data_IF_445689498305
#
_entry.id   IF_445689498305
#
_cell.length_a   1.000
_cell.length_b   1.000
_cell.length_c   1.000
_cell.angle_alpha   90.00
_cell.angle_beta   90.00
_cell.angle_gamma   90.00
#
_symmetry.space_group_name_H-M   'P 1'
#
loop_
_entity.id
_entity.type
_entity.pdbx_description
1 polymer ?
#
# COMPACT_ATOMS: atom_id res chain seq x y z
N UNK A 1 -2.25 -25.01 -11.10
CA UNK A 1 -4.30 -25.06 -10.96
C UNK A 1 -4.28 -23.85 -10.06
N UNK A 2 -4.52 -22.43 -11.03
CA UNK A 2 -5.59 -21.66 -9.73
C UNK A 2 -6.82 -22.19 -9.14
N UNK A 3 -6.78 -22.05 -7.81
CA UNK A 3 -8.28 -22.30 -7.26
C UNK A 3 -8.92 -21.50 -7.86
N UNK A 4 -10.42 -22.00 -8.41
CA UNK A 4 -11.46 -20.96 -8.39
C UNK A 4 -12.13 -20.54 -7.70
N UNK A 5 -11.04 -19.10 -7.18
CA UNK A 5 -11.94 -18.26 -5.70
C UNK A 5 -13.29 -18.01 -6.37
N UNK A 6 -14.18 -18.72 -5.72
CA UNK A 6 -15.44 -18.06 -5.53
C UNK A 6 -15.59 -16.67 -5.20
N UNK A 7 -16.45 -16.10 -5.43
CA UNK A 7 -16.64 -14.42 -5.36
C UNK A 7 -16.87 -14.69 -3.63
N UNK A 8 -16.26 -13.72 -3.12
CA UNK A 8 -16.55 -13.46 -1.32
C UNK A 8 -18.11 -12.92 -1.32
N UNK A 9 -19.24 -13.36 -0.28
CA UNK A 9 -20.47 -13.06 -0.12
C UNK A 9 -19.70 -10.95 -0.10
N UNK A 10 -20.96 -10.49 -0.91
CA UNK A 10 -21.16 -9.24 -0.93
C UNK A 10 -22.05 -8.34 0.37
N UNK A 11 -21.73 -7.01 0.19
CA UNK A 11 -22.12 -6.74 1.22
C UNK A 11 -22.15 -5.31 0.62
N UNK A 12 -23.56 -4.59 0.70
CA UNK A 12 -23.80 -3.28 0.55
C UNK A 12 -24.63 -2.44 1.25
N UNK A 13 -23.56 -1.28 1.41
CA UNK A 13 -24.12 -0.63 3.03
C UNK A 13 -24.33 0.67 2.18
N UNK A 14 -25.42 1.12 2.56
CA UNK A 14 -26.32 2.61 2.05
C UNK A 14 -25.60 3.62 3.02
N UNK A 15 -25.28 4.53 2.58
CA UNK A 15 -24.53 6.02 3.19
C UNK A 15 -25.28 6.89 3.26
N UNK A 16 -26.84 6.63 2.78
CA UNK A 16 -27.63 7.57 2.56
C UNK A 16 -27.54 8.34 1.20
N UNK A 17 -28.83 8.97 0.79
CA UNK A 17 -29.02 9.76 -0.78
C UNK A 17 -28.42 8.91 -1.99
N UNK A 18 -28.67 7.75 -1.64
CA UNK A 18 -28.61 6.40 -2.72
C UNK A 18 -26.76 6.41 -3.12
N UNK A 19 -25.59 6.91 -2.29
CA UNK A 19 -24.64 6.38 -2.08
C UNK A 19 -24.99 5.15 -1.35
N UNK A 20 -23.28 4.15 -2.03
CA UNK A 20 -23.47 2.88 -1.71
C UNK A 20 -21.95 2.71 -1.06
N UNK A 21 -21.53 1.66 -0.40
CA UNK A 21 -20.53 1.04 0.12
C UNK A 21 -20.34 -0.22 0.01
N UNK A 22 -19.78 -0.80 -1.24
CA UNK A 22 -19.66 -2.40 -1.40
C UNK A 22 -18.80 -3.01 -0.33
N UNK A 23 -18.55 -4.32 0.16
CA UNK A 23 -17.83 -4.65 0.84
C UNK A 23 -17.60 -5.76 0.43
N UNK A 24 -16.60 -6.57 0.43
CA UNK A 24 -16.43 -7.88 -0.30
C UNK A 24 -16.00 -8.85 1.37
N UNK A 25 -16.13 -9.98 1.58
CA UNK A 25 -16.28 -11.35 2.97
C UNK A 25 -14.87 -11.41 2.37
N UNK A 26 -13.90 -11.55 3.37
CA UNK A 26 -12.55 -11.56 3.23
C UNK A 26 -12.57 -13.17 4.35
N UNK A 27 -12.43 -14.38 3.79
CA UNK A 27 -12.55 -15.44 4.60
C UNK A 27 -11.23 -15.68 5.60
N UNK A 28 -11.76 -16.59 6.75
CA UNK A 28 -10.42 -16.85 7.22
C UNK A 28 -9.36 -17.72 7.04
N UNK A 29 -7.99 -17.78 7.12
CA UNK A 29 -7.13 -18.54 5.99
C UNK A 29 -6.38 -18.43 6.43
N UNK A 30 -4.90 -18.87 5.80
CA UNK A 30 -3.54 -18.87 5.84
C UNK A 30 -2.76 -18.39 4.56
N UNK A 31 -2.15 -17.21 3.97
CA UNK A 31 -1.47 -17.19 2.88
C UNK A 31 0.09 -16.59 3.09
N UNK A 32 0.27 -16.49 2.58
CA UNK A 32 1.98 -16.09 2.14
C UNK A 32 2.36 -14.63 1.95
N UNK A 33 2.70 -13.52 2.99
CA UNK A 33 2.73 -12.41 2.38
C UNK A 33 4.58 -12.29 2.59
N UNK A 34 4.65 -10.64 1.51
CA UNK A 34 6.23 -10.64 1.16
C UNK A 34 6.89 -11.64 -0.34
N UNK A 35 8.00 -11.54 -0.33
CA UNK A 35 8.17 -11.79 -1.57
C UNK A 35 9.10 -13.40 -1.66
N UNK A 36 9.09 -14.19 -2.59
CA UNK A 36 9.77 -15.00 -2.35
C UNK A 36 11.14 -14.57 -3.16
N UNK A 37 12.45 -15.95 -2.23
CA UNK A 37 13.51 -15.56 -2.72
C UNK A 37 13.56 -15.11 -4.73
N UNK A 38 13.30 -16.22 -5.16
CA UNK A 38 13.02 -16.11 -6.72
C UNK A 38 12.72 -14.75 -7.25
N UNK A 39 10.88 -14.36 -7.26
CA UNK A 39 10.52 -13.36 -7.33
C UNK A 39 11.69 -12.12 -6.87
N UNK A 40 12.62 -12.05 -6.21
CA UNK A 40 13.30 -11.09 -5.56
C UNK A 40 14.78 -10.61 -6.36
N UNK A 41 14.61 -12.22 -6.91
CA UNK A 41 16.21 -12.42 -8.41
C UNK A 41 15.58 -12.02 -9.60
N UNK A 42 14.05 -11.84 -9.64
CA UNK A 42 14.00 -12.26 -11.10
C UNK A 42 13.44 -10.47 -11.28
N UNK A 43 13.23 -9.49 -9.86
CA UNK A 43 12.95 -8.24 -9.98
C UNK A 43 14.55 -7.65 -9.84
N UNK A 44 15.47 -8.17 -9.09
CA UNK A 44 16.67 -7.77 -9.24
C UNK A 44 16.81 -7.68 -10.49
N UNK A 45 16.98 -8.78 -11.60
CA UNK A 45 17.66 -8.93 -13.22
C UNK A 45 16.31 -7.81 -13.44
N UNK A 46 15.10 -7.43 -13.33
CA UNK A 46 14.43 -6.62 -14.55
C UNK A 46 15.49 -5.22 -13.68
N UNK A 47 15.09 -5.03 -12.60
CA UNK A 47 15.42 -3.54 -12.17
C UNK A 47 17.13 -3.04 -13.20
N UNK A 48 17.75 -4.11 -13.05
CA UNK A 48 19.22 -3.75 -13.56
C UNK A 48 18.82 -3.66 -15.40
N UNK A 49 18.24 -4.07 -16.28
CA UNK A 49 17.74 -4.20 -17.25
C UNK A 49 17.19 -2.62 -17.26
N UNK A 50 16.39 -2.11 -16.60
CA UNK A 50 15.61 -0.86 -16.61
C UNK A 50 16.94 0.38 -16.34
N UNK A 51 18.06 -0.13 -15.36
CA UNK A 51 18.94 0.45 -15.50
C UNK A 51 19.86 1.06 -16.59
N UNK A 52 19.74 0.46 -17.60
CA UNK A 52 20.68 0.04 -18.34
C UNK A 52 20.10 1.27 -19.61
N UNK A 53 18.71 1.50 -19.08
CA UNK A 53 18.08 2.67 -19.71
C UNK A 53 18.78 4.15 -20.04
N UNK A 54 19.44 4.17 -18.95
CA UNK A 54 19.40 5.80 -18.13
C UNK A 54 20.86 5.69 -18.07
N UNK A 55 21.44 7.05 -18.55
CA UNK A 55 22.96 7.55 -18.64
C UNK A 55 23.87 7.56 -17.06
N UNK A 56 24.68 7.36 -17.08
CA UNK A 56 25.70 7.49 -15.75
C UNK A 56 25.56 8.73 -15.07
N UNK A 57 24.95 9.56 -15.80
CA UNK A 57 25.15 10.86 -14.78
C UNK A 57 23.62 10.88 -13.99
N UNK A 58 22.62 10.48 -15.29
CA UNK A 58 21.32 10.34 -14.30
C UNK A 58 21.10 9.62 -13.50
N UNK A 59 22.09 8.37 -13.17
CA UNK A 59 22.14 7.67 -12.38
C UNK A 59 22.31 7.89 -10.68
N UNK A 60 24.07 8.97 -11.30
CA UNK A 60 24.31 9.50 -10.10
C UNK A 60 23.40 10.76 -9.74
N UNK A 61 22.88 11.38 -10.37
CA UNK A 61 22.41 12.63 -10.23
C UNK A 61 20.52 11.70 -9.07
N UNK A 62 20.43 10.53 -9.64
CA UNK A 62 19.27 9.96 -8.73
C UNK A 62 19.74 9.43 -7.18
N UNK A 63 21.01 8.94 -7.30
CA UNK A 63 22.02 8.14 -6.09
C UNK A 63 21.84 9.40 -5.43
N UNK A 64 22.06 10.93 -5.68
CA UNK A 64 22.41 11.66 -4.77
C UNK A 64 21.09 12.19 -3.96
N UNK A 65 19.77 12.24 -4.69
CA UNK A 65 18.58 12.68 -5.32
C UNK A 65 17.97 11.92 -3.79
N UNK A 66 18.32 10.80 -4.04
CA UNK A 66 17.35 9.08 -3.37
C UNK A 66 18.37 9.50 -1.61
N UNK A 67 19.18 9.64 -1.59
CA UNK A 67 20.38 9.46 -0.48
C UNK A 67 19.63 10.68 0.06
N UNK A 68 19.77 12.09 0.06
CA UNK A 68 18.87 13.23 0.39
C UNK A 68 17.63 12.93 1.00
N UNK A 69 16.97 12.62 0.40
CA UNK A 69 15.94 12.42 0.62
C UNK A 69 15.59 11.01 1.91
N UNK A 70 16.17 9.72 1.96
CA UNK A 70 16.45 9.10 3.03
C UNK A 70 17.36 8.98 4.03
N UNK A 71 17.87 10.20 3.95
CA UNK A 71 18.99 10.33 4.79
C UNK A 71 19.30 9.94 6.19
N UNK A 72 18.04 10.34 6.95
CA UNK A 72 17.95 10.48 8.02
C UNK A 72 17.23 8.38 8.63
N UNK A 73 16.97 7.92 7.29
CA UNK A 73 16.24 6.68 7.88
C UNK A 73 17.56 5.75 7.42
N UNK A 74 18.72 6.25 6.36
CA UNK A 74 19.83 5.23 6.44
C UNK A 74 20.60 5.72 7.41
N UNK A 75 21.03 6.67 7.82
CA UNK A 75 22.15 6.84 9.04
C UNK A 75 21.41 6.36 10.27
N UNK A 76 20.17 6.46 10.68
CA UNK A 76 19.50 5.55 11.63
C UNK A 76 19.77 4.11 12.07
N UNK A 77 19.47 3.68 10.74
CA UNK A 77 19.64 1.97 10.43
C UNK A 77 21.28 1.70 10.24
N UNK A 78 22.17 2.48 9.62
CA UNK A 78 23.39 2.16 9.51
C UNK A 78 24.47 2.26 10.43
N UNK A 79 24.03 2.58 11.51
CA UNK A 79 25.28 3.36 12.53
C UNK A 79 26.07 1.85 13.08
N UNK A 80 27.08 2.07 12.60
CA UNK A 80 27.80 0.74 12.99
C UNK A 80 28.13 -0.55 11.96
N UNK A 81 27.78 -0.16 10.66
CA UNK A 81 28.08 -0.66 9.56
C UNK A 81 28.98 -0.08 9.00
N UNK A 82 30.06 0.70 8.50
CA UNK A 82 30.66 1.49 7.47
C UNK A 82 31.38 0.86 6.97
N UNK A 83 32.17 -0.28 7.18
CA UNK A 83 33.62 -0.92 6.81
C UNK A 83 33.11 -1.72 6.01
N UNK A 84 32.46 -1.96 4.67
CA UNK A 84 32.41 -2.89 3.54
C UNK A 84 31.47 -2.04 2.88
N UNK A 85 31.98 -1.15 2.19
CA UNK A 85 31.51 -0.30 0.67
C UNK A 85 32.61 -0.10 -0.26
N UNK A 86 32.96 -1.26 -0.56
CA UNK A 86 33.59 -0.86 -2.22
C UNK A 86 32.62 -2.14 -3.36
N UNK A 87 32.02 -1.17 -4.35
CA UNK A 87 31.41 -1.87 -5.30
C UNK A 87 29.71 -2.63 -5.23
N UNK A 88 28.70 -1.99 -4.71
CA UNK A 88 27.75 -3.10 -4.92
C UNK A 88 26.84 -1.84 -6.02
N UNK A 89 26.16 -1.99 -7.07
CA UNK A 89 24.94 -1.63 -7.72
C UNK A 89 23.74 -2.43 -7.17
N UNK A 90 23.75 -3.09 -5.82
CA UNK A 90 22.77 -3.93 -5.79
C UNK A 90 21.93 -3.35 -4.47
N UNK A 91 22.05 -2.25 -3.45
CA UNK A 91 21.80 -1.27 -2.66
C UNK A 91 19.96 -0.73 -2.47
N UNK A 92 19.64 -1.03 -3.97
CA UNK A 92 18.29 -0.19 -3.71
C UNK A 92 16.95 -1.42 -3.74
N UNK A 93 17.27 -2.51 -4.35
CA UNK A 93 16.77 -3.30 -4.11
C UNK A 93 16.49 -4.24 -3.11
N UNK A 94 17.95 -4.39 -2.54
CA UNK A 94 18.43 -4.98 -0.80
C UNK A 94 17.48 -4.37 -0.21
N UNK A 95 17.07 -2.73 0.17
CA UNK A 95 16.42 -1.86 0.54
C UNK A 95 15.16 -1.89 0.56
N UNK A 96 14.65 -2.17 -0.65
CA UNK A 96 13.24 -2.43 -0.31
C UNK A 96 12.94 -3.50 0.40
N UNK A 97 13.41 -4.90 -0.71
CA UNK A 97 13.38 -5.75 0.14
C UNK A 97 13.48 -6.13 2.12
N UNK A 98 14.10 -4.86 2.16
CA UNK A 98 14.63 -4.99 3.82
C UNK A 98 13.29 -4.24 4.08
N UNK A 99 12.35 -3.47 3.91
CA UNK A 99 11.39 -2.91 4.19
C UNK A 99 10.08 -3.79 3.77
N UNK A 100 9.81 -4.33 3.04
CA UNK A 100 8.65 -5.21 2.15
C UNK A 100 8.75 -6.06 3.54
N UNK A 101 9.96 -6.93 3.63
CA UNK A 101 10.31 -8.77 4.91
C UNK A 101 10.24 -9.28 3.66
N UNK A 102 10.54 -10.61 4.04
CA UNK A 102 11.37 -11.95 4.02
C UNK A 102 9.91 -12.78 3.85
N UNK A 103 9.38 -13.46 2.75
CA UNK A 103 7.56 -14.03 2.69
C UNK A 103 7.50 -14.92 4.30
N UNK A 104 6.66 -14.49 4.56
CA UNK A 104 5.59 -15.47 6.02
C UNK A 104 4.64 -15.59 6.19
N UNK A 105 4.14 -16.54 6.38
CA UNK A 105 2.87 -17.14 6.59
C UNK A 105 2.25 -16.22 7.59
N UNK A 106 0.93 -15.87 7.05
CA UNK A 106 0.28 -14.78 7.73
C UNK A 106 -1.03 -15.70 8.17
N UNK A 107 -1.81 -15.62 9.15
CA UNK A 107 -3.29 -16.49 9.26
C UNK A 107 -3.99 -15.05 9.68
N UNK A 108 -5.33 -15.36 9.42
CA UNK A 108 -6.40 -14.55 9.47
C UNK A 108 -7.69 -15.49 10.22
N UNK A 109 -7.49 -15.52 11.70
CA UNK A 109 -8.27 -16.58 12.59
C UNK A 109 -9.80 -15.99 12.55
N UNK A 110 -10.23 -15.16 11.72
CA UNK A 110 -11.79 -14.46 11.67
C UNK A 110 -11.73 -14.10 10.06
N UNK A 111 -12.70 -14.45 9.89
CA UNK A 111 -13.39 -13.47 8.26
C UNK A 111 -13.13 -12.18 8.81
N UNK A 112 -13.34 -11.50 7.61
CA UNK A 112 -13.55 -9.84 7.99
C UNK A 112 -14.53 -9.48 6.36
N UNK A 113 -14.90 -8.28 6.36
CA UNK A 113 -15.34 -7.31 5.32
C UNK A 113 -14.52 -6.59 4.91
N UNK A 114 -13.82 -6.13 3.62
CA UNK A 114 -12.96 -5.27 3.07
C UNK A 114 -13.80 -4.46 2.08
N UNK A 115 -13.79 -2.71 1.63
CA UNK A 115 -14.46 -2.04 0.59
C UNK A 115 -13.90 -2.93 -0.18
N UNK A 116 -14.69 -2.91 -0.97
CA UNK A 116 -14.20 -3.49 -2.79
C UNK A 116 -13.49 -2.83 -3.70
N UNK A 117 -13.66 -1.39 -3.45
CA UNK A 117 -13.06 -0.36 -3.87
C UNK A 117 -12.34 0.54 -2.94
N UNK A 118 -11.31 1.99 -3.49
CA UNK A 118 -11.04 2.97 -2.37
C UNK A 118 -12.48 3.47 -2.21
N UNK A 119 -12.41 3.92 -1.17
CA UNK A 119 -13.33 5.07 -0.77
C UNK A 119 -13.00 6.23 -2.03
N UNK A 120 -14.90 6.33 -2.35
CA UNK A 120 -14.52 7.42 -3.60
C UNK A 120 -14.90 8.79 -3.18
N UNK A 121 -14.77 9.58 -3.41
CA UNK A 121 -15.15 11.14 -3.61
C UNK A 121 -16.41 11.17 -2.83
N UNK A 122 -17.59 10.65 -3.64
CA UNK A 122 -18.64 10.83 -3.34
C UNK A 122 -19.15 10.14 -1.76
N UNK A 123 -18.83 9.00 -1.44
CA UNK A 123 -18.72 8.12 -0.28
C UNK A 123 -17.96 9.04 0.85
N UNK A 124 -17.05 9.38 0.60
CA UNK A 124 -16.09 10.16 1.22
C UNK A 124 -16.90 11.69 1.66
N UNK A 125 -17.74 12.46 0.76
CA UNK A 125 -18.22 13.46 1.54
C UNK A 125 -19.64 13.20 1.66
N UNK A 126 -20.18 11.94 1.56
CA UNK A 126 -21.70 11.95 2.24
C UNK A 126 -21.15 11.19 3.70
N UNK A 127 -20.05 11.07 4.33
CA UNK A 127 -19.81 10.64 5.44
C UNK A 127 -19.32 12.14 6.13
N UNK A 128 -18.27 12.95 5.24
CA UNK A 128 -17.49 13.72 6.28
C UNK A 128 -17.92 15.36 5.91
N UNK A 129 -19.34 15.66 5.13
CA UNK A 129 -19.79 16.85 4.18
C UNK A 129 -18.38 17.58 3.77
N UNK A 130 -17.07 17.35 3.17
CA UNK A 130 -16.54 17.99 2.44
C UNK A 130 -15.67 16.67 1.78
N UNK A 131 -15.01 17.26 0.45
CA UNK A 131 -14.48 17.04 -0.14
C UNK A 131 -13.27 17.47 -0.94
N UNK A 132 -12.06 17.12 0.06
CA UNK A 132 -10.82 17.67 0.04
C UNK A 132 -10.01 17.24 -1.39
N UNK A 133 -10.35 16.69 -2.58
CA UNK A 133 -9.46 15.63 -3.71
C UNK A 133 -9.27 17.01 -4.46
N UNK A 134 -8.51 17.10 -5.90
CA UNK A 134 -7.91 18.48 -6.11
C UNK A 134 -9.39 18.08 -7.77
N UNK A 135 -8.81 16.76 -8.02
CA UNK A 135 -9.40 16.38 -9.48
C UNK A 135 -10.60 15.92 -9.02
N UNK A 136 -11.27 16.23 -9.36
CA UNK A 136 -13.48 16.03 -9.22
C UNK A 136 -13.52 15.10 -9.82
N UNK A 137 -14.60 14.16 -9.32
CA UNK A 137 -15.32 13.07 -9.87
C UNK A 137 -15.89 12.15 -8.98
N UNK A 138 -17.16 11.88 -8.77
CA UNK A 138 -17.57 10.90 -8.07
C UNK A 138 -17.53 9.80 -7.28
N UNK A 139 -17.11 9.30 -8.79
CA UNK A 139 -16.66 7.75 -8.71
C UNK A 139 -15.25 7.40 -8.59
N UNK A 140 -14.57 8.52 -8.78
CA UNK A 140 -12.63 8.46 -8.39
C UNK A 140 -12.64 8.66 -6.72
N UNK A 141 -11.00 7.51 -6.23
CA UNK A 141 -11.33 7.62 -5.24
C UNK A 141 -11.02 8.86 -4.12
N UNK A 142 -10.49 9.15 -3.07
CA UNK A 142 -10.73 10.35 -2.61
C UNK A 142 -9.07 10.12 -2.25
N UNK A 143 -8.47 11.65 -2.80
CA UNK A 143 -7.57 11.82 -2.67
C UNK A 143 -7.37 12.98 -1.40
N UNK A 144 -5.75 13.78 -1.25
CA UNK A 144 -5.41 14.84 -0.32
C UNK A 144 -6.13 14.65 1.14
N UNK A 145 -6.23 13.37 1.47
CA UNK A 145 -6.60 12.97 3.12
C UNK A 145 -5.53 12.44 3.97
N UNK A 146 -5.29 12.75 4.77
CA UNK A 146 -4.70 12.39 6.28
C UNK A 146 -4.79 11.36 6.71
N UNK A 147 -3.68 10.10 7.11
CA UNK A 147 -4.27 9.64 8.30
C UNK A 147 -5.14 9.97 9.54
N UNK A 148 -5.16 10.96 9.85
CA UNK A 148 -6.05 12.02 10.69
C UNK A 148 -7.44 12.16 10.66
N UNK A 149 -7.19 12.43 9.00
CA UNK A 149 -8.90 12.41 8.53
C UNK A 149 -9.30 10.57 8.54
N UNK A 150 -8.60 9.74 8.16
CA UNK A 150 -8.96 8.50 7.55
C UNK A 150 -10.01 8.17 9.49
N UNK A 151 -8.81 8.30 10.16
CA UNK A 151 -9.19 8.18 11.33
C UNK A 151 -10.88 8.76 12.07
N UNK A 152 -11.48 9.96 11.74
CA UNK A 152 -12.15 10.50 11.69
C UNK A 152 -13.19 10.01 10.93
N UNK A 153 -13.37 9.83 9.45
CA UNK A 153 -14.04 9.32 8.81
C UNK A 153 -14.20 7.90 8.89
N UNK A 154 -13.67 7.17 9.72
CA UNK A 154 -14.01 5.85 10.17
C UNK A 154 -14.98 6.18 11.09
N UNK A 155 -14.63 7.32 12.21
CA UNK A 155 -15.50 7.37 13.47
C UNK A 155 -16.91 8.00 13.07
N UNK A 156 -16.83 8.67 12.18
CA UNK A 156 -18.02 8.84 11.52
C UNK A 156 -18.78 8.05 10.40
N UNK A 157 -18.24 7.43 10.28
CA UNK A 157 -18.96 5.69 9.45
C UNK A 157 -19.35 5.02 10.27
N UNK A 158 -18.64 5.00 11.40
CA UNK A 158 -19.09 3.73 12.36
C UNK A 158 -20.23 4.55 13.24
N UNK A 159 -20.63 5.67 13.49
CA UNK A 159 -21.49 6.42 13.84
C UNK A 159 -22.72 6.40 12.91
N UNK A 160 -22.88 6.52 11.92
CA UNK A 160 -23.83 6.45 10.84
C UNK A 160 -24.32 5.12 10.52
N UNK A 161 -23.67 3.84 11.06
CA UNK A 161 -23.62 2.76 10.52
C UNK A 161 -23.98 1.51 11.85
N UNK A 162 -24.20 0.54 11.60
CA UNK A 162 -24.07 -0.42 13.11
C UNK A 162 -22.78 -0.65 13.78
N UNK A 163 -21.64 0.14 12.91
CA UNK A 163 -20.43 -0.03 13.06
C UNK A 163 -19.60 -0.76 13.00
N UNK A 164 -18.08 -1.40 13.33
CA UNK A 164 -17.45 -2.22 13.08
C UNK A 164 -15.88 -1.96 11.78
N UNK A 165 -16.09 -0.62 12.03
CA UNK A 165 -14.76 0.16 10.78
C UNK A 165 -13.75 0.28 11.31
N UNK A 166 -12.14 0.09 10.88
CA UNK A 166 -11.58 0.84 11.66
C UNK A 166 -10.25 0.82 10.60
#
# INVERSE_FOLDING_TARGET
>A
MAQEVKPGKEEVIDLGEGVKLEMVLIPAGKFKMGFTKKEVEDLKVEFQEELKKYTKKELEDFKVKFQEEFKNEFEKKLRGKEEELVEKEIEVVDLIMSIQGKQHEVTLTKPFYMGKHEVTQEQWEAVMGKNPSDIKGAKLPVTNVSWLDCKEFIKKLNDKTNGGYR
#
